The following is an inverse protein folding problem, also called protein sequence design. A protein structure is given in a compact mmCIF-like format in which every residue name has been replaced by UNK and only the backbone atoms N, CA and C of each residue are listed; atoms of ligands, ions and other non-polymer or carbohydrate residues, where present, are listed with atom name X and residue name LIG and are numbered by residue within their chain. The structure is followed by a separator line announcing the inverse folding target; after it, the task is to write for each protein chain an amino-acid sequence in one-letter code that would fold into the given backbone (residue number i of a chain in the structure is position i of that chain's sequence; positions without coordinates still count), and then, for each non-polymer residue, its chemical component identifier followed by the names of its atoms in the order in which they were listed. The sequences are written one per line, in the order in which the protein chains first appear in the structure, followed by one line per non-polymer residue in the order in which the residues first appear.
data_IF_601444833578
#
_entry.id   IF_601444833578
#
_cell.length_a   1.000
_cell.length_b   1.000
_cell.length_c   1.000
_cell.angle_alpha   90.00
_cell.angle_beta   90.00
_cell.angle_gamma   90.00
#
_symmetry.space_group_name_H-M   'P 1'
#
loop_
_entity.id
_entity.type
_entity.pdbx_description
1 polymer ?
#
# COMPACT_ATOMS: atom_id res chain seq x y z
N UNK A 1 -37.29 -11.53 4.42
CA UNK A 1 -36.69 -10.95 3.04
C UNK A 1 -35.25 -9.99 4.42
N UNK A 2 -34.23 -10.72 3.93
CA UNK A 2 -33.15 -9.76 4.60
C UNK A 2 -32.73 -8.72 4.50
N UNK A 3 -32.21 -7.84 5.31
CA UNK A 3 -31.67 -7.07 5.18
C UNK A 3 -30.17 -7.12 5.93
N UNK A 4 -29.90 -7.63 4.77
CA UNK A 4 -27.84 -7.84 5.00
C UNK A 4 -27.51 -6.38 5.17
N UNK A 5 -26.11 -6.34 6.10
CA UNK A 5 -25.68 -5.07 6.67
C UNK A 5 -25.34 -4.51 5.35
N UNK A 6 -25.94 -3.24 5.24
CA UNK A 6 -25.48 -2.25 3.95
C UNK A 6 -24.11 -1.17 4.46
N UNK A 7 -23.36 -2.10 3.51
CA UNK A 7 -22.01 -1.61 3.87
C UNK A 7 -22.52 -0.30 3.30
N UNK A 8 -21.84 0.90 4.55
CA UNK A 8 -22.60 2.39 3.65
C UNK A 8 -20.85 2.74 3.32
N UNK A 9 -20.94 3.10 2.17
CA UNK A 9 -19.28 3.42 1.38
C UNK A 9 -19.21 4.56 2.07
N UNK A 10 -18.35 4.90 2.78
CA UNK A 10 -17.99 6.20 3.85
C UNK A 10 -17.59 6.78 2.58
N UNK A 11 -17.50 8.34 2.04
CA UNK A 11 -17.04 9.10 1.00
C UNK A 11 -15.75 9.20 1.70
N UNK A 12 -14.73 8.39 1.16
CA UNK A 12 -13.48 8.61 1.87
C UNK A 12 -13.03 9.73 1.69
N UNK A 13 -12.60 10.59 2.52
CA UNK A 13 -11.76 12.13 1.57
C UNK A 13 -10.79 11.88 1.17
N UNK A 14 -10.37 12.51 0.18
CA UNK A 14 -9.14 12.12 -0.84
C UNK A 14 -7.80 12.37 -0.13
N UNK A 15 -6.67 11.38 -0.20
CA UNK A 15 -6.11 11.21 0.22
C UNK A 15 -5.19 12.18 0.29
N UNK A 16 -4.68 13.32 0.97
CA UNK A 16 -3.72 14.99 0.89
C UNK A 16 -2.51 14.69 1.70
N UNK A 17 -1.28 15.49 1.39
CA UNK A 17 0.08 15.10 1.87
C UNK A 17 -0.39 15.70 3.10
N UNK A 18 -1.11 17.07 3.59
CA UNK A 18 -0.58 17.57 4.70
C UNK A 18 -1.57 16.74 6.18
N UNK A 19 -2.72 15.78 5.44
CA UNK A 19 -3.27 14.68 6.01
C UNK A 19 -2.55 14.11 6.27
N UNK A 20 -1.53 13.58 5.67
CA UNK A 20 -0.59 12.23 5.60
C UNK A 20 0.31 12.59 7.03
N UNK A 21 1.08 14.06 6.55
CA UNK A 21 1.67 14.37 7.56
C UNK A 21 1.58 14.78 9.13
N UNK A 22 0.44 15.17 9.10
CA UNK A 22 -0.20 15.07 10.41
C UNK A 22 -0.82 13.78 11.42
N UNK A 23 -1.47 12.78 10.40
CA UNK A 23 -1.25 11.26 10.89
C UNK A 23 -0.11 10.92 11.29
N UNK A 24 1.38 11.03 10.48
CA UNK A 24 2.27 10.52 11.19
C UNK A 24 3.06 11.19 12.46
N UNK A 25 2.92 12.14 12.37
CA UNK A 25 3.10 13.50 13.71
C UNK A 25 2.00 12.72 15.03
N UNK A 26 0.90 12.41 14.61
CA UNK A 26 -0.15 11.44 15.31
C UNK A 26 0.58 9.90 16.37
N UNK A 27 1.53 9.55 15.75
CA UNK A 27 1.95 8.29 16.01
C UNK A 27 3.52 8.25 17.34
N UNK A 28 2.99 9.97 17.98
CA UNK A 28 3.85 10.27 19.13
C UNK A 28 5.85 10.17 18.83
N UNK A 29 6.28 9.79 18.16
CA UNK A 29 7.54 9.80 18.39
C UNK A 29 7.95 11.52 18.37
N UNK A 30 9.34 11.51 19.04
CA UNK A 30 9.91 12.09 19.55
C UNK A 30 10.67 13.38 18.77
N UNK A 31 11.20 12.65 17.15
CA UNK A 31 11.82 12.98 16.50
C UNK A 31 10.92 13.93 15.24
N UNK A 32 9.38 13.49 15.11
CA UNK A 32 8.29 13.68 14.40
C UNK A 32 7.13 14.55 15.12
N UNK A 33 7.08 15.66 15.36
CA UNK A 33 6.25 16.67 15.76
C UNK A 33 5.45 17.26 15.41
N UNK A 34 6.27 17.96 13.74
CA UNK A 34 5.86 18.91 12.79
C UNK A 34 5.84 18.47 11.48
N UNK A 35 4.57 18.46 10.72
CA UNK A 35 4.67 18.58 9.75
C UNK A 35 5.72 18.46 8.90
N UNK A 36 5.93 19.79 8.79
CA UNK A 36 7.17 20.40 8.26
C UNK A 36 8.53 19.52 7.86
N UNK A 37 8.83 19.02 9.45
CA UNK A 37 10.15 18.53 9.34
C UNK A 37 9.81 16.73 8.41
N UNK A 38 8.66 16.84 7.95
CA UNK A 38 8.59 15.41 6.95
C UNK A 38 8.77 15.90 5.36
N UNK A 39 9.75 15.69 4.60
CA UNK A 39 9.53 16.41 3.70
C UNK A 39 8.54 15.83 2.74
N UNK A 40 8.21 16.09 2.08
CA UNK A 40 7.26 15.09 0.40
C UNK A 40 8.25 14.76 -0.60
N UNK A 41 8.39 13.61 -0.98
CA UNK A 41 9.44 13.37 -1.94
C UNK A 41 8.26 13.19 -3.29
N UNK A 42 7.16 12.77 -3.10
CA UNK A 42 6.16 12.59 -3.97
C UNK A 42 4.90 12.82 -4.07
N UNK A 43 3.89 13.80 -4.48
CA UNK A 43 2.68 14.14 -4.27
C UNK A 43 2.00 12.77 -4.39
N UNK A 44 0.58 12.43 -3.38
CA UNK A 44 -0.64 11.36 -3.66
C UNK A 44 -0.77 11.08 -4.92
N UNK A 45 -1.03 10.30 -5.60
CA UNK A 45 -1.17 9.77 -7.48
C UNK A 45 -1.74 8.86 -6.68
N UNK A 46 -2.43 8.03 -8.01
CA UNK A 46 -3.45 6.81 -8.36
C UNK A 46 -2.35 5.65 -8.59
N UNK A 47 -2.04 4.89 -8.19
CA UNK A 47 -1.29 3.75 -8.27
C UNK A 47 -2.07 2.63 -7.90
N UNK A 48 -2.40 1.97 -9.39
CA UNK A 48 -3.47 0.79 -9.02
C UNK A 48 -5.21 1.20 -8.52
N UNK A 49 -5.74 0.19 -7.48
CA UNK A 49 -6.72 0.78 -6.50
C UNK A 49 -6.70 1.03 -5.59
N UNK A 50 -5.38 2.32 -5.73
CA UNK A 50 -5.47 3.14 -4.81
C UNK A 50 -4.66 4.28 -4.70
N UNK A 51 -4.19 4.89 -3.91
CA UNK A 51 -3.20 6.55 -3.81
C UNK A 51 -1.95 5.96 -3.51
N UNK A 52 -0.49 6.22 -4.05
CA UNK A 52 0.96 7.03 -3.31
C UNK A 52 1.01 7.90 -2.83
N UNK A 53 1.75 7.73 -1.60
CA UNK A 53 2.74 8.89 -1.73
C UNK A 53 3.76 8.72 -1.04
N UNK A 54 5.15 9.16 -1.34
CA UNK A 54 6.17 8.92 -0.95
C UNK A 54 6.75 10.26 -0.03
N UNK A 55 7.38 9.64 1.14
CA UNK A 55 7.92 10.83 2.27
C UNK A 55 9.51 10.40 2.53
N UNK A 56 10.06 11.69 3.03
CA UNK A 56 11.64 11.40 3.84
C UNK A 56 11.29 11.90 4.89
N UNK A 57 11.11 11.13 6.02
CA UNK A 57 10.84 10.98 7.66
C UNK A 57 11.99 11.46 8.23
N UNK A 58 11.59 12.49 9.14
CA UNK A 58 12.67 13.38 10.11
C UNK A 58 13.94 12.49 10.18
N UNK A 59 15.18 13.30 10.58
CA UNK A 59 16.36 12.34 10.77
C UNK A 59 16.38 11.61 12.15
N UNK A 60 17.19 10.04 11.68
CA UNK A 60 16.38 9.01 12.67
C UNK A 60 15.18 8.51 12.87
N UNK A 61 14.36 8.56 12.03
CA UNK A 61 13.14 8.19 12.16
C UNK A 61 13.07 7.08 10.71
N UNK A 62 12.75 5.75 11.18
CA UNK A 62 12.97 5.02 10.18
C UNK A 62 11.45 4.43 9.58
N UNK A 63 10.99 4.47 8.03
CA UNK A 63 9.85 3.34 7.97
C UNK A 63 9.33 2.67 8.20
N UNK A 64 10.66 1.81 8.80
CA UNK A 64 10.01 0.91 9.91
C UNK A 64 9.39 1.21 11.22
N UNK A 65 9.53 2.09 11.86
CA UNK A 65 8.60 2.66 12.86
C UNK A 65 7.39 3.07 12.90
N UNK A 66 7.37 3.36 11.44
CA UNK A 66 5.73 3.54 11.57
C UNK A 66 5.17 1.89 10.81
N UNK A 67 5.88 1.75 10.44
CA UNK A 67 5.29 -0.07 9.88
C UNK A 67 4.94 -0.53 11.25
N UNK A 68 5.43 -0.95 11.76
CA UNK A 68 5.31 -1.45 13.13
C UNK A 68 4.22 -0.65 14.09
N UNK A 69 3.62 0.63 13.58
CA UNK A 69 2.58 1.44 14.12
C UNK A 69 1.19 1.66 13.31
N UNK A 70 1.17 0.53 11.97
CA UNK A 70 0.43 0.43 11.29
C UNK A 70 -1.53 0.63 11.25
N UNK A 71 -1.76 0.43 12.47
CA UNK A 71 -2.67 0.15 13.30
C UNK A 71 -3.00 1.88 13.93
N UNK A 72 -1.99 2.41 14.19
CA UNK A 72 -2.37 3.52 14.94
C UNK A 72 -2.58 4.81 13.65
N UNK A 73 -1.44 4.47 12.84
CA UNK A 73 -1.77 5.19 11.46
C UNK A 73 -2.68 5.25 10.71
N UNK A 74 -3.73 4.03 10.62
CA UNK A 74 -5.02 3.78 10.12
C UNK A 74 -5.73 4.23 11.10
N UNK A 75 -5.86 4.35 11.90
CA UNK A 75 -7.35 5.30 13.56
C UNK A 75 -6.52 6.48 12.95
N UNK A 76 -5.61 7.53 12.68
CA UNK A 76 -5.20 8.61 12.85
C UNK A 76 -5.38 8.92 11.58
N UNK A 77 -5.45 7.94 10.29
CA UNK A 77 -6.01 8.59 8.65
C UNK A 77 -7.38 7.89 8.40
N UNK A 78 -8.34 7.47 10.03
CA UNK A 78 -9.91 7.33 10.10
C UNK A 78 -10.09 6.57 8.82
N UNK A 79 -9.05 5.34 8.60
CA UNK A 79 -9.17 4.62 7.38
C UNK A 79 -9.18 3.17 8.13
N UNK A 80 -9.89 2.37 7.09
CA UNK A 80 -9.92 0.44 7.77
C UNK A 80 -8.08 -0.10 7.50
N UNK A 81 -7.79 -0.35 8.38
CA UNK A 81 -6.77 -1.31 8.56
C UNK A 81 -5.81 -1.81 7.17
N UNK A 82 -6.97 -2.73 6.58
CA UNK A 82 -6.46 -3.07 5.16
C UNK A 82 -6.89 -2.56 4.41
N UNK A 83 -6.87 -1.42 4.18
CA UNK A 83 -6.34 -0.19 3.22
C UNK A 83 -4.81 0.63 3.66
N UNK A 84 -4.18 0.32 4.40
CA UNK A 84 -3.32 1.25 4.83
C UNK A 84 -1.83 0.52 4.47
N UNK A 85 -1.03 0.53 3.88
CA UNK A 85 0.26 -0.11 3.47
C UNK A 85 1.28 0.58 3.90
N UNK A 86 2.06 1.14 4.87
CA UNK A 86 3.46 1.51 4.93
C UNK A 86 4.44 0.59 4.52
N UNK A 87 5.76 0.89 3.93
CA UNK A 87 6.63 0.31 3.58
C UNK A 87 7.83 1.34 3.24
N UNK A 88 9.13 0.46 3.31
CA UNK A 88 10.71 1.25 3.40
C UNK A 88 11.00 0.96 2.04
N UNK A 89 10.78 2.69 1.32
CA UNK A 89 11.80 2.89 0.42
C UNK A 89 13.01 2.62 -0.21
N UNK A 90 13.23 2.70 -1.66
CA UNK A 90 14.59 2.15 -2.16
C UNK A 90 16.03 3.05 -1.58
N UNK A 91 15.74 3.97 -1.16
CA UNK A 91 16.95 5.46 -0.99
C UNK A 91 17.30 5.06 0.23
N UNK A 92 16.82 5.22 1.73
CA UNK A 92 17.49 4.96 2.53
C UNK A 92 16.29 4.46 3.82
N UNK A 93 16.58 4.22 4.49
CA UNK A 93 15.75 3.68 6.25
C UNK A 93 14.49 4.58 6.40
N UNK A 94 15.05 5.94 6.26
CA UNK A 94 13.59 7.05 6.09
C UNK A 94 12.96 7.52 4.91
N UNK A 95 13.14 6.83 4.08
CA UNK A 95 12.25 6.79 3.02
C UNK A 95 10.94 5.64 3.03
N UNK A 96 9.92 6.64 3.22
CA UNK A 96 8.55 6.23 3.52
C UNK A 96 7.58 5.94 2.30
N UNK A 97 7.34 4.96 1.48
CA UNK A 97 6.61 4.67 0.68
C UNK A 97 5.21 4.33 1.36
N UNK A 98 3.79 5.20 1.49
CA UNK A 98 2.88 4.87 1.96
C UNK A 98 1.75 4.61 0.78
N UNK A 99 1.19 3.50 0.84
CA UNK A 99 -0.18 3.23 -0.66
C UNK A 99 -0.90 2.62 0.87
N UNK A 100 -2.42 3.61 0.26
CA UNK A 100 -3.93 3.22 0.34
C UNK A 100 -4.79 2.84 -0.55
N UNK A 101 -5.02 1.76 -0.06
CA UNK A 101 -6.35 1.42 -1.11
C UNK A 101 -7.32 1.70 -1.03
N UNK A 102 -8.29 1.50 -2.51
CA UNK A 102 -9.28 2.01 -2.22
C UNK A 102 -10.83 1.72 -1.47
N UNK A 103 -10.36 0.17 -1.58
CA UNK A 103 -11.29 -0.78 -0.38
C UNK A 103 -10.03 -2.12 -0.13
N UNK A 104 -10.50 -2.69 1.17
CA UNK A 104 -9.98 -3.68 1.60
C UNK A 104 -9.46 -4.78 0.97
N UNK A 105 -8.33 -4.99 0.92
CA UNK A 105 -7.85 -6.50 0.04
C UNK A 105 -8.59 -7.54 -0.44
N UNK A 106 -8.87 -7.72 0.99
CA UNK A 106 -10.12 -9.30 1.47
C UNK A 106 -11.11 -8.94 0.68
N UNK A 107 -11.73 -7.79 0.81
CA UNK A 107 -13.04 -7.29 -0.27
C UNK A 107 -13.05 -6.98 -1.83
N UNK A 108 -11.75 -6.87 -1.90
CA UNK A 108 -11.64 -6.23 -3.09
C UNK A 108 -11.57 -7.16 -4.41
N UNK A 109 -12.72 -7.06 -5.56
CA UNK A 109 -12.54 -8.04 -6.97
C UNK A 109 -11.22 -7.90 -7.16
N UNK A 110 -10.55 -9.13 -7.70
CA UNK A 110 -9.82 -9.46 -8.09
C UNK A 110 -9.96 -9.76 -9.89
N UNK A 111 -9.35 -8.67 -10.16
CA UNK A 111 -9.25 -8.94 -12.05
C UNK A 111 -9.28 -10.55 -12.88
N UNK A 112 -9.78 -11.14 -13.86
CA UNK A 112 -9.54 -12.00 -14.20
C UNK A 112 -8.14 -12.61 -14.23
N UNK A 113 -7.97 -13.90 -14.03
CA UNK A 113 -6.63 -14.74 -13.67
C UNK A 113 -6.15 -14.86 -15.66
N UNK A 114 -4.81 -14.11 -15.41
CA UNK A 114 -4.71 -14.24 -16.91
C UNK A 114 -4.16 -15.46 -17.85
N UNK A 115 -4.69 -16.18 -17.20
CA UNK A 115 -4.68 -17.74 -17.37
C UNK A 115 -5.52 -17.95 -17.28
N UNK A 116 -6.68 -17.86 -16.78
CA UNK A 116 -8.22 -18.08 -17.23
C UNK A 116 -8.45 -18.98 -18.43
N UNK A 117 -8.32 -18.26 -19.31
CA UNK A 117 -8.64 -18.81 -20.74
C UNK A 117 -7.53 -18.83 -21.51
N UNK A 118 -6.14 -19.30 -20.98
CA UNK A 118 -5.21 -19.42 -22.21
C UNK A 118 -5.04 -20.52 -22.18
N UNK A 119 -5.26 -21.69 -21.29
CA UNK A 119 -5.47 -23.18 -22.11
C UNK A 119 -4.21 -23.85 -21.67
N UNK A 120 -3.50 -23.21 -21.79
CA UNK A 120 -1.84 -24.00 -21.67
C UNK A 120 -0.64 -22.64 -21.24
N UNK A 121 0.33 -23.01 -20.72
CA UNK A 121 1.60 -22.57 -19.76
C UNK A 121 3.00 -22.83 -20.08
N UNK A 122 3.46 -22.28 -20.25
CA UNK A 122 4.96 -22.42 -20.49
C UNK A 122 5.68 -22.24 -19.17
N UNK A 123 6.07 -23.21 -18.24
CA UNK A 123 6.94 -23.72 -17.56
C UNK A 123 8.13 -22.86 -17.05
N UNK A 124 8.38 -22.39 -18.17
CA UNK A 124 10.06 -21.89 -18.33
C UNK A 124 10.07 -20.38 -18.19
N UNK A 125 8.68 -19.72 -18.25
CA UNK A 125 8.15 -18.49 -18.17
C UNK A 125 7.59 -18.00 -16.97
N UNK A 126 7.72 -16.62 -16.55
CA UNK A 126 7.37 -16.27 -15.75
C UNK A 126 5.52 -16.33 -15.28
N UNK A 127 5.20 -16.76 -14.88
CA UNK A 127 3.58 -16.78 -14.58
C UNK A 127 2.81 -16.31 -13.78
N UNK A 128 1.88 -15.63 -14.10
CA UNK A 128 1.24 -14.46 -12.66
C UNK A 128 0.74 -15.51 -12.03
N UNK A 129 0.66 -15.60 -10.85
CA UNK A 129 0.13 -16.47 -9.42
C UNK A 129 -0.78 -16.11 -8.93
N UNK A 130 -0.05 -14.66 -8.41
CA UNK A 130 -1.16 -13.97 -6.89
C UNK A 130 -0.67 -12.24 -7.60
N UNK A 131 -1.89 -11.66 -6.62
CA UNK A 131 -1.72 -10.33 -7.07
C UNK A 131 -1.52 -9.56 -5.65
N UNK A 132 -1.08 -8.90 -5.81
CA UNK A 132 -0.08 -7.77 -4.55
C UNK A 132 -1.47 -6.94 -3.75
N UNK A 133 -0.85 -6.21 -3.17
CA UNK A 133 -1.84 -4.89 -2.18
C UNK A 133 -2.25 -3.79 -3.28
N UNK A 134 -1.53 -3.77 -4.34
CA UNK A 134 -1.68 -3.12 -5.50
C UNK A 134 -2.51 -3.58 -6.81
N UNK A 135 -3.10 -4.89 -6.37
CA UNK A 135 -3.84 -5.40 -7.51
C UNK A 135 -2.60 -5.76 -8.65
N UNK A 136 -1.52 -5.86 -8.05
CA UNK A 136 -0.30 -5.89 -9.43
C UNK A 136 0.00 -7.69 -9.47
N UNK A 137 0.07 -7.97 -10.79
CA UNK A 137 0.33 -10.25 -10.69
C UNK A 137 1.88 -9.50 -10.54
N UNK A 138 1.94 -10.67 -9.25
CA UNK A 138 3.13 -11.40 -9.08
C UNK A 138 3.52 -12.75 -9.72
N UNK A 139 5.04 -12.54 -10.61
CA UNK A 139 5.02 -13.75 -11.20
C UNK A 139 5.49 -14.73 -10.59
N UNK A 140 5.94 -15.73 -10.74
CA UNK A 140 6.80 -16.92 -10.47
C UNK A 140 7.46 -17.52 -11.30
N UNK A 141 8.77 -17.53 -11.29
CA UNK A 141 9.56 -18.75 -12.29
C UNK A 141 9.37 -20.18 -11.87
N UNK A 142 8.89 -21.12 -12.48
CA UNK A 142 8.52 -22.44 -11.52
C UNK A 142 9.65 -23.75 -12.45
N UNK A 143 10.47 -23.27 -13.25
CA UNK A 143 11.40 -23.98 -14.18
C UNK A 143 12.13 -22.90 -14.42
N UNK A 144 14.00 -23.34 -14.56
CA UNK A 144 15.03 -22.51 -14.98
C UNK A 144 15.02 -23.31 -15.99
N UNK A 145 15.60 -22.31 -17.67
CA UNK A 145 16.43 -23.56 -18.24
C UNK A 145 17.95 -22.77 -18.70
N UNK A 146 18.53 -23.42 -18.25
CA UNK A 146 19.72 -22.94 -18.90
C UNK A 146 20.07 -23.63 -19.99
N UNK A 147 20.92 -23.53 -20.81
CA UNK A 147 21.85 -24.18 -22.06
C UNK A 147 22.95 -23.51 -21.84
N UNK A 148 24.14 -25.14 -21.70
CA UNK A 148 25.51 -24.44 -21.84
C UNK A 148 25.73 -24.21 -23.09
#
# INVERSE_FOLDING_TARGET
MDLGPRVVKSVELPLTAPMVMESLCALGNAKMKVPDDIRLLMDPHRDGPGVRIELELPRGVTASFVMERREELAAALRRELGTVWPSVGRRHPGHLVLFVSDQVMAQAEQEPWPLLNAGEVDIFTAIPLFTNQRGAWIKLSIAYASII
#
